data_IF_196905057153
#
_entry.id   IF_196905057153
#
_cell.length_a   1.000
_cell.length_b   1.000
_cell.length_c   1.000
_cell.angle_alpha   90.00
_cell.angle_beta   90.00
_cell.angle_gamma   90.00
#
_symmetry.space_group_name_H-M   'P 1'
#
loop_
_entity.id
_entity.type
_entity.pdbx_description
1 polymer ?
#
# COMPACT_ATOMS: atom_id res chain seq x y z
N UNK A 1 8.03 -44.58 12.25
CA UNK A 1 8.99 -43.23 11.87
C UNK A 1 7.35 -42.32 11.36
N UNK A 2 7.04 -41.30 12.35
CA UNK A 2 6.31 -40.51 11.39
C UNK A 2 6.98 -39.76 10.96
N UNK A 3 6.19 -39.29 9.49
CA UNK A 3 7.22 -38.16 8.97
C UNK A 3 6.58 -36.97 9.20
N UNK A 4 7.30 -36.13 9.03
CA UNK A 4 7.07 -34.20 9.92
C UNK A 4 6.13 -33.86 8.47
N UNK A 5 4.86 -33.44 9.01
CA UNK A 5 4.29 -33.08 7.90
C UNK A 5 4.32 -31.91 7.86
N UNK A 6 5.09 -31.18 6.82
CA UNK A 6 5.59 -29.81 6.55
C UNK A 6 4.03 -29.27 6.87
N UNK A 7 4.04 -28.24 7.89
CA UNK A 7 3.15 -27.20 8.02
C UNK A 7 3.08 -26.42 6.97
N UNK A 8 1.99 -26.49 6.19
CA UNK A 8 1.99 -25.62 4.59
C UNK A 8 1.50 -24.57 5.51
N UNK A 9 2.01 -23.42 5.76
CA UNK A 9 1.50 -21.96 6.26
C UNK A 9 0.70 -21.84 5.51
N UNK A 10 -0.80 -21.79 5.69
CA UNK A 10 -1.68 -20.99 5.07
C UNK A 10 -1.41 -19.92 3.95
N UNK A 11 -1.67 -20.15 2.92
CA UNK A 11 -1.45 -18.93 1.75
C UNK A 11 -2.22 -17.73 2.08
N UNK A 12 -1.65 -16.49 2.68
CA UNK A 12 -2.57 -15.61 2.95
C UNK A 12 -3.71 -15.08 2.05
N UNK A 13 -4.78 -14.71 1.92
CA UNK A 13 -5.96 -14.96 1.41
C UNK A 13 -5.88 -13.16 0.52
N UNK A 14 -6.19 -13.31 -0.42
CA UNK A 14 -6.19 -11.62 -1.40
C UNK A 14 -6.68 -10.30 -0.71
N UNK A 15 -8.00 -11.30 -0.32
CA UNK A 15 -8.36 -10.26 0.59
C UNK A 15 -8.25 -9.38 1.89
N UNK A 16 -6.85 -10.43 2.65
CA UNK A 16 -6.50 -10.38 3.92
C UNK A 16 -5.12 -9.08 3.26
N UNK A 17 -4.59 -9.47 1.82
CA UNK A 17 -3.61 -8.68 1.65
C UNK A 17 -4.03 -7.28 1.14
N UNK A 18 -5.19 -7.08 0.60
CA UNK A 18 -5.62 -6.46 -0.28
C UNK A 18 -6.35 -5.18 1.07
N UNK A 19 -6.91 -6.26 1.82
CA UNK A 19 -7.25 -5.29 3.31
C UNK A 19 -6.05 -4.89 3.85
N UNK A 20 -5.11 -5.19 4.35
CA UNK A 20 -3.84 -5.00 4.69
C UNK A 20 -2.94 -3.95 3.99
N UNK A 21 -3.03 -3.80 2.77
CA UNK A 21 -1.97 -2.84 1.77
C UNK A 21 -3.40 -1.85 1.63
N UNK A 22 -4.82 -1.36 2.15
CA UNK A 22 -5.54 0.07 2.30
C UNK A 22 -4.76 0.20 3.61
N UNK A 23 -5.12 -0.61 4.49
CA UNK A 23 -4.65 0.24 5.95
C UNK A 23 -3.91 0.43 6.07
N UNK A 24 -2.26 0.12 4.88
CA UNK A 24 -1.39 0.89 5.61
C UNK A 24 -1.63 2.35 4.65
N UNK A 25 -1.91 2.50 3.56
CA UNK A 25 -2.23 3.21 2.72
C UNK A 25 -2.82 4.70 3.49
N UNK A 26 -4.04 4.04 4.30
CA UNK A 26 -5.25 5.00 5.35
C UNK A 26 -4.21 5.70 6.39
N UNK A 27 -2.88 4.90 7.12
CA UNK A 27 -2.02 5.33 8.11
C UNK A 27 -1.09 6.27 7.67
N UNK A 28 -0.52 5.88 6.26
CA UNK A 28 0.18 6.87 5.56
C UNK A 28 -0.34 8.11 5.70
N UNK A 29 -1.70 8.04 5.41
CA UNK A 29 -2.28 9.57 4.99
C UNK A 29 -2.71 10.09 5.84
N UNK A 30 -2.77 9.56 7.03
CA UNK A 30 -3.21 10.07 8.25
C UNK A 30 -2.14 10.94 8.72
N UNK A 31 -0.86 10.07 8.50
CA UNK A 31 -0.15 10.76 9.17
C UNK A 31 0.40 12.21 8.16
N UNK A 32 0.49 11.89 6.77
CA UNK A 32 1.02 13.11 6.04
C UNK A 32 -0.01 14.08 6.23
N UNK A 33 -1.32 13.86 6.21
CA UNK A 33 -2.54 15.51 6.13
C UNK A 33 -2.01 15.70 7.86
N UNK A 34 -1.48 15.06 8.64
CA UNK A 34 -1.20 15.86 10.15
C UNK A 34 0.51 16.60 9.80
N UNK A 35 1.58 15.89 9.15
CA UNK A 35 1.98 16.84 8.61
C UNK A 35 2.06 17.99 7.73
N UNK A 36 1.19 17.67 6.49
CA UNK A 36 0.64 19.16 5.66
C UNK A 36 0.35 20.42 6.25
N UNK A 37 -0.71 19.76 7.32
CA UNK A 37 -1.16 21.14 8.26
C UNK A 37 -0.17 21.38 8.96
N UNK A 38 0.38 20.94 9.67
CA UNK A 38 1.47 21.81 10.30
C UNK A 38 2.78 22.35 9.76
N UNK A 39 3.25 21.92 8.28
CA UNK A 39 4.51 22.23 7.73
C UNK A 39 3.36 22.74 5.90
N UNK A 40 2.69 23.65 6.02
CA UNK A 40 2.26 23.66 4.65
C UNK A 40 3.02 24.70 3.67
N UNK A 41 3.98 23.70 2.77
CA UNK A 41 4.06 23.31 1.45
C UNK A 41 3.27 23.41 0.63
N UNK A 42 3.44 24.01 -0.63
CA UNK A 42 3.00 23.13 -1.51
C UNK A 42 3.25 21.71 -1.93
N UNK A 43 4.26 21.21 -1.76
CA UNK A 43 4.81 19.98 -2.24
C UNK A 43 4.24 19.10 -1.06
N UNK A 44 4.03 19.08 0.47
CA UNK A 44 3.47 18.38 0.89
C UNK A 44 1.95 18.19 0.88
N UNK A 45 1.37 18.98 0.86
CA UNK A 45 0.06 19.12 0.29
C UNK A 45 -0.44 18.12 -0.95
N UNK A 46 0.62 18.37 -1.90
CA UNK A 46 0.51 17.81 -3.41
C UNK A 46 0.69 16.54 -3.46
N UNK A 47 1.60 15.98 -2.02
CA UNK A 47 1.53 14.22 -1.72
C UNK A 47 0.11 13.77 -1.08
N UNK A 48 0.23 14.68 -0.04
CA UNK A 48 -1.16 14.05 0.79
C UNK A 48 -2.43 14.12 -0.52
N UNK A 49 -2.66 14.72 -1.48
CA UNK A 49 -3.73 15.01 -2.29
C UNK A 49 -3.84 13.59 -2.92
N UNK A 50 -2.31 13.52 -3.78
CA UNK A 50 -1.60 12.59 -4.52
C UNK A 50 -2.47 10.85 -3.70
N UNK A 51 -1.80 10.78 -2.86
CA UNK A 51 -2.33 9.40 -1.69
C UNK A 51 -3.32 9.54 -1.24
N UNK A 52 -4.05 10.79 -0.87
CA UNK A 52 -5.70 10.61 -0.77
C UNK A 52 -6.75 10.00 -1.93
N UNK A 53 -6.00 10.68 -3.14
CA UNK A 53 -6.68 10.09 -4.42
C UNK A 53 -6.40 8.54 -4.75
N UNK A 54 -5.27 7.78 -4.35
CA UNK A 54 -5.03 6.41 -4.53
C UNK A 54 -5.72 6.01 -3.35
N UNK A 55 -6.03 6.20 -2.29
CA UNK A 55 -6.36 5.40 -0.93
C UNK A 55 -8.09 5.56 -1.33
N UNK A 56 -8.70 6.53 -1.64
CA UNK A 56 -10.06 6.93 -1.92
C UNK A 56 -10.00 5.51 -3.03
N UNK A 57 -9.69 5.36 -3.96
CA UNK A 57 -10.08 4.17 -4.82
C UNK A 57 -9.83 3.12 -4.53
N UNK A 58 -8.50 2.94 -3.80
CA UNK A 58 -8.39 1.68 -3.51
C UNK A 58 -9.59 0.78 -2.40
N UNK A 59 -10.00 2.11 -1.55
CA UNK A 59 -10.88 1.89 -0.07
C UNK A 59 -12.36 1.50 -0.70
N UNK A 60 -12.88 2.41 -2.09
CA UNK A 60 -13.96 1.53 -2.80
C UNK A 60 -13.97 0.55 -3.33
N UNK A 61 -12.80 0.13 -3.77
CA UNK A 61 -12.61 -0.66 -4.58
C UNK A 61 -13.13 -1.63 -3.82
N UNK A 62 -12.17 -1.94 -2.91
CA UNK A 62 -12.46 -3.11 -1.19
C UNK A 62 -13.28 -2.98 -0.86
N UNK A 63 -14.27 -2.44 -0.76
CA UNK A 63 -15.33 -1.77 -0.02
C UNK A 63 -16.55 -2.15 -0.85
N UNK A 64 -16.40 -2.93 -2.01
CA UNK A 64 -17.56 -3.50 -3.22
C UNK A 64 -17.09 -5.31 -3.03
N UNK A 65 -16.60 -5.63 -2.01
CA UNK A 65 -16.70 -7.34 -1.64
C UNK A 65 -15.52 -7.87 -3.03
N UNK A 66 -14.86 -7.17 -3.74
CA UNK A 66 -14.51 -7.51 -4.65
C UNK A 66 -14.32 -9.44 -5.38
N UNK A 67 -14.37 -10.00 -6.12
CA UNK A 67 -13.12 -11.47 -6.62
C UNK A 67 -12.74 -11.01 -6.78
N UNK A 68 -11.63 -12.74 -6.72
CA UNK A 68 -10.31 -12.61 -6.51
C UNK A 68 -9.48 -12.12 -8.30
N UNK A 69 -10.14 -11.97 -9.17
CA UNK A 69 -9.99 -10.90 -10.31
C UNK A 69 -9.55 -9.49 -9.82
N UNK A 70 -10.57 -9.01 -9.68
CA UNK A 70 -10.87 -7.86 -9.32
C UNK A 70 -9.67 -7.36 -8.03
N UNK A 71 -10.00 -7.68 -7.22
CA UNK A 71 -8.96 -7.69 -6.07
C UNK A 71 -7.51 -8.23 -6.83
N UNK A 72 -6.97 -9.25 -7.64
CA UNK A 72 -5.82 -8.69 -8.40
C UNK A 72 -5.27 -7.59 -9.02
N UNK A 73 -6.36 -6.86 -10.07
CA UNK A 73 -6.19 -5.95 -10.45
C UNK A 73 -6.04 -4.46 -9.65
N UNK A 74 -7.23 -4.78 -8.27
CA UNK A 74 -6.91 -3.65 -7.19
C UNK A 74 -5.46 -3.13 -6.57
N UNK A 75 -5.04 -4.90 -6.50
CA UNK A 75 -3.90 -5.06 -5.85
C UNK A 75 -2.75 -4.40 -6.86
N UNK A 76 -2.96 -4.64 -8.23
CA UNK A 76 -1.94 -4.56 -8.83
C UNK A 76 -1.32 -2.71 -9.11
N UNK A 77 -3.18 -2.75 -9.89
CA UNK A 77 -3.15 -0.84 -9.62
C UNK A 77 -2.32 -0.09 -7.86
N UNK A 78 -2.86 -0.66 -7.31
CA UNK A 78 -2.24 -0.26 -5.76
C UNK A 78 -0.88 -0.48 -5.44
N UNK A 79 -0.14 -1.43 -6.05
CA UNK A 79 1.34 -1.46 -6.14
C UNK A 79 2.19 -0.80 -7.21
N UNK A 80 1.49 0.05 -7.91
CA UNK A 80 1.58 1.05 -8.66
C UNK A 80 1.78 1.84 -8.48
N UNK A 81 0.66 2.81 -8.12
CA UNK A 81 0.20 4.07 -7.54
C UNK A 81 1.42 4.01 -6.22
N UNK A 82 1.58 3.10 -5.50
CA UNK A 82 2.14 3.21 -4.44
C UNK A 82 4.17 3.52 -4.44
N UNK A 83 4.59 2.69 -5.67
CA UNK A 83 5.54 3.02 -6.35
C UNK A 83 6.01 4.82 -6.61
N UNK A 84 5.06 5.06 -7.12
CA UNK A 84 5.11 6.75 -7.46
C UNK A 84 5.09 7.67 -6.00
N UNK A 85 4.15 7.20 -5.29
CA UNK A 85 3.94 7.51 -3.82
C UNK A 85 5.37 7.90 -3.21
N UNK A 86 5.94 6.54 -3.02
CA UNK A 86 7.21 6.82 -2.49
C UNK A 86 7.92 7.19 -2.94
N UNK A 87 8.29 7.44 -4.46
CA UNK A 87 9.59 8.17 -5.21
C UNK A 87 9.26 9.93 -4.54
N UNK A 88 8.24 10.35 -4.32
CA UNK A 88 7.60 11.51 -4.26
C UNK A 88 7.84 11.62 -2.94
N UNK A 89 7.59 11.36 -1.67
CA UNK A 89 7.88 10.71 -0.57
C UNK A 89 9.79 10.95 -0.13
N UNK A 90 10.15 10.20 -0.79
CA UNK A 90 11.70 9.86 -0.53
C UNK A 90 12.15 11.02 -0.99
N UNK A 91 12.14 11.35 -2.13
CA UNK A 91 12.62 12.46 -2.93
C UNK A 91 12.64 13.64 -1.95
N UNK A 92 10.98 14.37 -1.12
CA UNK A 92 10.88 15.18 -0.12
C UNK A 92 11.80 15.21 0.78
N UNK A 93 11.86 13.28 1.35
CA UNK A 93 12.46 12.98 2.32
C UNK A 93 14.33 13.19 2.50
N UNK A 94 14.55 13.57 1.37
CA UNK A 94 16.11 13.38 0.72
C UNK A 94 17.18 14.63 0.51
N UNK A 95 16.24 16.41 0.13
CA UNK A 95 16.30 17.10 0.35
C UNK A 95 17.43 18.22 1.37
N UNK A 96 16.71 17.98 2.32
CA UNK A 96 17.66 18.71 3.63
C UNK A 96 16.79 18.27 5.05
N UNK A 97 15.87 17.62 5.11
CA UNK A 97 15.36 17.43 6.76
C UNK A 97 14.86 15.92 6.57
N UNK A 98 16.26 14.94 7.21
CA UNK A 98 15.58 13.53 7.78
C UNK A 98 14.23 13.47 8.54
N UNK A 99 13.28 13.95 8.08
CA UNK A 99 12.05 14.19 9.03
C UNK A 99 11.52 12.68 9.65
N UNK A 100 11.35 13.16 10.40
CA UNK A 100 11.03 11.35 11.23
C UNK A 100 9.26 11.28 10.70
N UNK A 101 8.67 12.16 10.23
CA UNK A 101 7.19 11.90 9.98
C UNK A 101 7.23 11.31 8.65
N UNK A 102 8.08 12.23 7.70
CA UNK A 102 8.26 11.55 5.97
C UNK A 102 8.73 10.29 5.89
N UNK A 103 9.59 9.53 6.98
CA UNK A 103 10.18 8.29 6.90
C UNK A 103 9.33 7.31 7.40
N UNK A 104 8.34 8.05 8.51
CA UNK A 104 7.02 6.78 9.11
C UNK A 104 6.34 6.61 7.79
N UNK A 105 5.79 8.15 7.04
CA UNK A 105 5.46 8.11 5.73
C UNK A 105 5.12 6.91 4.42
N UNK A 106 6.90 7.06 4.27
CA UNK A 106 7.77 6.44 3.40
C UNK A 106 7.69 4.62 3.76
N UNK A 107 7.95 4.39 5.42
CA UNK A 107 7.48 2.95 5.75
C UNK A 107 6.05 2.25 5.80
N UNK A 108 5.72 3.55 6.05
CA UNK A 108 3.94 2.44 5.92
C UNK A 108 3.46 2.15 4.64
N UNK A 109 3.88 3.40 3.67
CA UNK A 109 4.15 3.20 1.94
C UNK A 109 4.54 1.90 1.56
N UNK A 110 5.59 1.72 2.07
CA UNK A 110 6.73 0.21 1.44
C UNK A 110 5.79 -0.93 1.98
N UNK A 111 5.39 -0.66 3.21
CA UNK A 111 4.80 -1.79 4.15
C UNK A 111 2.95 -2.23 3.17
N UNK A 112 2.56 -1.01 2.80
CA UNK A 112 1.07 -0.90 1.98
C UNK A 112 1.57 -2.10 0.69
N UNK A 113 2.97 -1.26 -0.42
CA UNK A 113 3.40 -1.85 -1.30
C UNK A 113 3.70 -3.39 -1.65
N UNK A 114 4.54 -3.91 -0.15
CA UNK A 114 4.67 -5.15 -0.06
C UNK A 114 3.32 -6.06 0.01
N UNK A 115 2.36 -6.02 0.68
CA UNK A 115 1.56 -6.40 0.73
C UNK A 115 0.62 -6.41 -0.40
N UNK A 116 0.71 -5.40 -1.72
CA UNK A 116 0.33 -4.97 -2.99
C UNK A 116 0.78 -6.13 -3.62
N UNK A 117 1.98 -6.14 -3.95
CA UNK A 117 3.31 -6.99 -4.60
C UNK A 117 2.99 -8.23 -3.95
N UNK A 118 2.68 -8.95 -3.01
CA UNK A 118 2.39 -10.29 -2.09
C UNK A 118 1.42 -10.65 -2.92
N UNK A 119 -0.22 -9.52 -2.85
CA UNK A 119 -1.45 -10.22 -3.43
C UNK A 119 -1.29 -10.72 -4.60
N UNK A 120 -0.33 -9.70 -5.71
CA UNK A 120 -0.23 -9.61 -6.93
C UNK A 120 0.69 -11.29 -7.51
N UNK A 121 1.69 -11.49 -6.23
CA UNK A 121 2.53 -12.50 -6.33
C UNK A 121 1.10 -13.78 -6.29
N UNK A 122 0.31 -13.56 -5.26
CA UNK A 122 -0.55 -15.07 -4.74
C UNK A 122 -1.54 -14.98 -5.78
N UNK A 123 -1.68 -14.05 -6.39
CA UNK A 123 -3.25 -14.29 -7.40
C UNK A 123 -2.61 -14.55 -8.80
N UNK A 124 -1.54 -14.20 -9.34
CA UNK A 124 -0.64 -14.98 -10.21
C UNK A 124 -0.22 -16.45 -10.08
N UNK A 125 0.28 -16.92 -8.75
CA UNK A 125 0.65 -18.10 -8.65
C UNK A 125 -1.21 -19.50 -8.88
N UNK A 126 -1.80 -18.64 -8.46
CA UNK A 126 -3.04 -19.15 -8.65
C UNK A 126 -3.88 -19.37 -9.77
N UNK A 127 -2.94 -18.43 -10.86
CA UNK A 127 -3.55 -18.83 -12.02
C UNK A 127 -4.75 -17.71 -12.57
N UNK A 128 -4.98 -16.63 -11.50
CA UNK A 128 -5.64 -15.45 -11.98
C UNK A 128 -4.70 -14.96 -13.10
N UNK A 129 -5.49 -13.88 -13.51
CA UNK A 129 -4.39 -12.94 -14.74
C UNK A 129 -5.43 -11.55 -14.61
N UNK A 130 -4.26 -11.07 -14.52
CA UNK A 130 -4.15 -9.33 -14.29
C UNK A 130 -5.03 -8.91 -16.22
#
# INVERSE_FOLDING_TARGET
MDEPNLATSPQPKLDDLAIDAVLHMGAALDVLDLHARHNITAINCVCRDLLRIYYVKADQAQSLEPQDKELLGLLHDTAVNLGYAIEVVDHLNGDEADDPILYAVSYLLKAAKRFADEGVAAGLACGACV
#
